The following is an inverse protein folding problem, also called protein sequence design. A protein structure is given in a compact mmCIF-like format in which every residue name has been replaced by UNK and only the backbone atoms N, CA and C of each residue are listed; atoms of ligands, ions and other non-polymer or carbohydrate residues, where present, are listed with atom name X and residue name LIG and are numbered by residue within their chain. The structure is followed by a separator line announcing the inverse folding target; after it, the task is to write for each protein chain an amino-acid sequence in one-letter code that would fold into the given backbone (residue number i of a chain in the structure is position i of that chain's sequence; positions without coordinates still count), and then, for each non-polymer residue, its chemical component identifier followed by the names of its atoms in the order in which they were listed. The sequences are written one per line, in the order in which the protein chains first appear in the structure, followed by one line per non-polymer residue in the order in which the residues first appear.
data_IF_195056405053
#
_entry.id   IF_195056405053
#
_cell.length_a   1.000
_cell.length_b   1.000
_cell.length_c   1.000
_cell.angle_alpha   90.00
_cell.angle_beta   90.00
_cell.angle_gamma   90.00
#
_symmetry.space_group_name_H-M   'P 1'
#
loop_
_entity.id
_entity.type
_entity.pdbx_description
1 polymer ?
#
# COMPACT_ATOMS: atom_id res chain seq x y z
N UNK A 1 -20.53 9.46 34.30
CA UNK A 1 -19.92 7.92 33.20
C UNK A 1 -20.65 7.07 34.45
N UNK A 2 -21.57 6.05 33.27
CA UNK A 2 -21.59 5.02 33.74
C UNK A 2 -20.47 3.84 33.71
N UNK A 3 -20.27 2.82 34.81
CA UNK A 3 -19.84 1.88 34.65
C UNK A 3 -20.52 0.20 35.17
N UNK A 4 -19.85 -0.39 34.51
CA UNK A 4 -19.87 -1.81 34.46
C UNK A 4 -19.11 -3.38 34.81
N UNK A 5 -19.50 -3.94 36.16
CA UNK A 5 -18.13 -4.70 35.76
C UNK A 5 -18.89 -5.65 34.70
N UNK A 6 -17.04 -6.54 34.80
CA UNK A 6 -17.23 -7.20 33.08
C UNK A 6 -18.84 -8.34 32.96
N UNK A 7 -19.73 -8.80 33.89
CA UNK A 7 -20.84 -9.68 33.85
C UNK A 7 -21.46 -8.97 33.48
N UNK A 8 -22.16 -8.03 33.57
CA UNK A 8 -23.08 -6.32 33.37
C UNK A 8 -22.82 -6.19 31.69
N UNK A 9 -21.74 -5.78 31.66
CA UNK A 9 -21.26 -4.98 30.21
C UNK A 9 -21.31 -6.40 29.21
N UNK A 10 -20.81 -7.30 29.50
CA UNK A 10 -21.00 -8.52 29.14
C UNK A 10 -22.30 -8.46 28.35
N UNK A 11 -23.29 -8.64 29.58
CA UNK A 11 -24.62 -8.81 28.78
C UNK A 11 -25.44 -8.09 27.99
N UNK A 12 -24.75 -6.47 28.12
CA UNK A 12 -25.31 -5.46 27.90
C UNK A 12 -24.69 -5.43 26.18
N UNK A 13 -23.57 -5.53 26.01
CA UNK A 13 -22.69 -5.78 24.53
C UNK A 13 -22.95 -7.02 23.88
N UNK A 14 -23.80 -8.23 24.22
CA UNK A 14 -23.98 -9.20 23.95
C UNK A 14 -22.69 -10.19 23.43
N UNK A 15 -21.56 -9.86 24.66
CA UNK A 15 -20.54 -10.69 24.12
C UNK A 15 -20.56 -11.44 25.44
N UNK A 16 -19.05 -12.53 25.64
CA UNK A 16 -19.05 -13.75 26.75
C UNK A 16 -17.85 -12.63 27.69
N UNK A 17 -18.38 -12.99 28.91
CA UNK A 17 -17.10 -12.31 29.45
C UNK A 17 -15.59 -13.32 29.49
N UNK A 18 -15.65 -14.44 28.62
CA UNK A 18 -14.09 -15.05 28.16
C UNK A 18 -13.71 -14.24 27.13
N UNK A 19 -14.61 -13.66 25.95
CA UNK A 19 -14.24 -12.52 25.15
C UNK A 19 -13.49 -11.68 25.54
N UNK A 20 -14.29 -10.61 26.75
CA UNK A 20 -13.54 -9.30 27.35
C UNK A 20 -12.49 -9.44 28.18
N UNK A 21 -12.12 -10.81 28.61
CA UNK A 21 -11.14 -10.89 29.43
C UNK A 21 -9.70 -11.49 27.98
N UNK A 22 -10.14 -12.00 26.92
CA UNK A 22 -9.64 -12.35 25.90
C UNK A 22 -8.58 -10.89 25.38
N UNK A 23 -9.68 -9.70 24.65
CA UNK A 23 -9.40 -9.02 24.57
C UNK A 23 -8.46 -8.09 25.40
N UNK A 24 -8.90 -7.99 26.71
CA UNK A 24 -7.58 -7.21 27.70
C UNK A 24 -6.36 -7.99 27.74
N UNK A 25 -6.26 -9.55 27.85
CA UNK A 25 -5.12 -10.25 27.13
C UNK A 25 -4.45 -9.46 25.94
N UNK A 26 -5.05 -9.65 25.16
CA UNK A 26 -4.63 -8.92 23.93
C UNK A 26 -4.22 -7.58 23.84
N UNK A 27 -4.53 -6.53 24.61
CA UNK A 27 -4.25 -5.27 24.84
C UNK A 27 -5.23 -4.67 23.63
N UNK A 28 -6.50 -5.60 23.24
CA UNK A 28 -7.11 -5.37 22.47
C UNK A 28 -8.27 -3.99 23.22
N UNK A 29 -8.64 -4.30 24.47
CA UNK A 29 -9.68 -4.03 25.13
C UNK A 29 -9.42 -4.12 26.57
N UNK A 30 -9.03 -2.79 27.23
CA UNK A 30 -8.79 -2.39 28.67
C UNK A 30 -9.83 -2.42 29.63
N UNK A 31 -10.23 -2.51 30.49
CA UNK A 31 -10.71 -2.27 31.51
C UNK A 31 -10.26 -0.99 31.83
N UNK A 32 -11.20 0.33 32.04
CA UNK A 32 -10.90 1.44 32.69
C UNK A 32 -10.43 1.38 34.10
N UNK A 33 -10.66 0.76 34.91
CA UNK A 33 -10.74 0.44 36.24
C UNK A 33 -10.83 -0.89 36.91
N UNK A 34 -9.83 -1.35 36.99
CA UNK A 34 -9.94 -2.64 38.52
C UNK A 34 -9.46 -1.87 39.65
N UNK A 35 -10.51 -2.75 40.23
CA UNK A 35 -10.54 -2.48 41.76
C UNK A 35 -9.82 -3.24 42.79
N UNK A 36 -10.18 -3.08 44.07
CA UNK A 36 -8.57 -3.28 45.20
C UNK A 36 -8.67 -5.41 44.85
N UNK A 37 -9.61 -6.01 44.92
CA UNK A 37 -10.37 -7.05 44.42
C UNK A 37 -9.55 -7.67 43.17
N UNK A 38 -9.21 -7.12 42.14
CA UNK A 38 -8.87 -7.46 41.09
C UNK A 38 -10.10 -7.37 40.02
N UNK A 39 -11.63 -6.94 40.26
CA UNK A 39 -12.23 -6.98 39.59
C UNK A 39 -12.24 -5.79 38.25
N UNK A 40 -12.81 -6.42 37.24
CA UNK A 40 -12.70 -5.35 35.83
C UNK A 40 -14.20 -4.78 35.99
N UNK A 41 -13.68 -3.16 35.47
CA UNK A 41 -14.80 -2.77 35.93
C UNK A 41 -14.88 -1.80 34.46
N UNK A 42 -15.49 -1.44 33.79
CA UNK A 42 -15.76 -0.95 32.10
C UNK A 42 -16.14 0.16 32.29
N UNK A 43 -16.03 1.70 31.75
CA UNK A 43 -16.94 2.39 31.64
C UNK A 43 -18.08 2.94 30.13
N UNK A 44 -18.12 3.34 30.00
CA UNK A 44 -19.13 4.22 28.86
C UNK A 44 -17.97 4.40 27.67
N UNK A 45 -16.94 4.51 27.87
CA UNK A 45 -15.60 4.88 26.50
C UNK A 45 -15.38 3.23 26.38
N UNK A 46 -15.43 2.72 27.14
CA UNK A 46 -15.05 1.18 27.21
C UNK A 46 -16.29 0.22 26.22
N UNK A 47 -17.27 1.03 26.68
CA UNK A 47 -18.49 0.19 25.58
C UNK A 47 -18.05 1.10 24.19
N UNK A 48 -17.98 1.81 23.63
CA UNK A 48 -17.87 2.08 22.37
C UNK A 48 -16.95 1.95 21.65
N UNK A 49 -15.33 1.52 22.53
CA UNK A 49 -14.35 0.79 22.17
C UNK A 49 -14.60 -0.51 21.70
N UNK A 50 -15.62 -1.62 22.66
CA UNK A 50 -16.21 -2.60 22.28
C UNK A 50 -16.45 -2.38 20.74
N UNK A 51 -17.80 -1.65 21.06
CA UNK A 51 -18.64 -1.40 19.65
C UNK A 51 -17.98 -1.45 18.32
N UNK A 52 -16.62 -0.71 18.69
CA UNK A 52 -15.97 -0.42 17.29
C UNK A 52 -15.48 -2.08 17.19
N UNK A 53 -14.34 -2.75 18.19
CA UNK A 53 -14.07 -4.11 18.27
C UNK A 53 -15.20 -5.02 17.16
N UNK A 54 -16.57 -4.70 17.76
CA UNK A 54 -17.51 -6.08 17.09
C UNK A 54 -17.84 -5.65 15.89
N UNK A 55 -17.99 -4.36 15.34
CA UNK A 55 -18.39 -3.65 13.94
C UNK A 55 -17.18 -4.56 13.23
N UNK A 56 -15.56 -4.07 13.63
CA UNK A 56 -14.64 -4.65 12.78
C UNK A 56 -14.52 -6.01 12.90
N UNK A 57 -15.06 -6.56 13.34
CA UNK A 57 -14.82 -8.36 13.62
C UNK A 57 -16.04 -8.81 12.97
N UNK A 58 -17.32 -8.33 13.17
CA UNK A 58 -18.46 -8.38 11.97
C UNK A 58 -18.12 -7.98 10.69
N UNK A 59 -17.29 -7.49 10.02
CA UNK A 59 -16.80 -6.88 8.92
C UNK A 59 -15.76 -7.98 8.51
N UNK A 60 -15.06 -8.88 9.22
CA UNK A 60 -13.91 -10.25 8.81
C UNK A 60 -12.69 -9.83 9.21
N UNK A 61 -12.60 -8.26 9.84
CA UNK A 61 -11.30 -7.92 10.16
C UNK A 61 -10.44 -9.33 11.15
N UNK A 62 -9.42 -9.26 11.35
CA UNK A 62 -8.57 -10.32 12.32
C UNK A 62 -8.76 -9.00 13.56
N UNK A 63 -8.08 -9.76 14.73
CA UNK A 63 -8.41 -9.07 15.77
C UNK A 63 -6.87 -8.35 15.98
N UNK A 64 -5.62 -8.80 15.31
CA UNK A 64 -4.16 -8.30 15.27
C UNK A 64 -4.55 -7.32 13.91
N UNK A 65 -5.53 -6.69 13.02
CA UNK A 65 -5.81 -6.04 12.18
C UNK A 65 -6.34 -4.91 12.75
N UNK A 66 -7.13 -5.38 13.66
CA UNK A 66 -8.35 -4.50 14.48
C UNK A 66 -6.99 -3.08 15.04
N UNK A 67 -6.62 -3.93 16.19
CA UNK A 67 -5.81 -3.18 17.37
C UNK A 67 -4.97 -1.95 16.48
N UNK A 68 -4.57 -1.60 15.64
CA UNK A 68 -4.09 -0.68 15.03
C UNK A 68 -4.83 0.16 14.78
N UNK A 69 -6.30 0.00 14.68
CA UNK A 69 -7.33 0.95 13.93
C UNK A 69 -7.80 1.28 15.24
N UNK A 70 -7.78 0.84 16.33
CA UNK A 70 -8.41 1.43 17.42
C UNK A 70 -7.52 2.35 18.26
N UNK A 71 -5.98 2.40 17.89
CA UNK A 71 -4.89 3.39 18.56
C UNK A 71 -4.84 4.65 17.63
N UNK A 72 -5.58 4.94 16.39
CA UNK A 72 -5.65 6.47 16.13
C UNK A 72 -6.26 7.29 16.95
N UNK A 73 -6.15 8.19 17.13
CA UNK A 73 -6.70 9.19 17.86
C UNK A 73 -7.80 10.75 17.00
N UNK A 74 -8.50 9.19 16.20
CA UNK A 74 -9.51 9.83 15.46
C UNK A 74 -11.16 10.04 16.48
N UNK A 75 -12.00 10.75 16.82
CA UNK A 75 -13.33 10.69 16.75
C UNK A 75 -13.86 10.19 17.14
N UNK A 76 -14.38 9.23 17.93
CA UNK A 76 -15.92 8.34 17.82
C UNK A 76 -16.43 8.51 16.87
N UNK A 77 -16.82 9.48 16.48
CA UNK A 77 -17.96 10.50 15.20
C UNK A 77 -17.29 9.62 13.67
N UNK A 78 -15.87 10.07 13.66
CA UNK A 78 -15.02 9.96 12.56
C UNK A 78 -14.89 8.06 11.91
N UNK A 79 -14.40 7.44 13.19
CA UNK A 79 -14.63 6.13 13.28
C UNK A 79 -16.11 5.39 12.94
N UNK A 80 -16.78 6.10 13.56
CA UNK A 80 -18.48 5.34 12.52
C UNK A 80 -19.21 6.09 11.09
N UNK A 81 -18.43 6.99 11.12
CA UNK A 81 -18.27 7.66 9.43
C UNK A 81 -17.81 6.27 8.88
N UNK A 82 -16.21 6.47 8.65
CA UNK A 82 -15.72 5.41 8.08
C UNK A 82 -16.14 4.03 8.19
N UNK A 83 -17.03 3.60 9.61
CA UNK A 83 -17.53 2.33 9.40
C UNK A 83 -18.75 1.80 9.01
N UNK A 84 -19.68 3.09 8.56
CA UNK A 84 -20.49 2.81 7.77
C UNK A 84 -20.34 2.69 6.36
N UNK A 85 -19.24 3.74 5.88
CA UNK A 85 -18.40 4.08 3.87
C UNK A 85 -18.48 2.50 3.96
N UNK A 86 -17.88 1.65 5.05
CA UNK A 86 -16.80 0.06 4.56
C UNK A 86 -17.93 -0.76 4.41
N UNK A 87 -19.17 -0.43 5.27
CA UNK A 87 -20.40 -1.42 5.51
C UNK A 87 -21.22 -1.19 4.35
N UNK A 88 -21.45 -0.15 3.77
CA UNK A 88 -22.27 0.65 2.06
C UNK A 88 -21.30 -0.48 1.25
N UNK A 89 -19.71 -0.16 1.06
CA UNK A 89 -18.70 -0.99 0.11
C UNK A 89 -19.04 -2.30 0.13
N UNK A 90 -19.25 -3.08 1.21
CA UNK A 90 -19.37 -4.42 1.72
C UNK A 90 -20.62 -5.29 1.19
N UNK A 91 -21.83 -4.26 1.62
CA UNK A 91 -22.46 -4.69 1.02
C UNK A 91 -23.18 -4.35 -0.46
N UNK A 92 -23.00 -3.62 -1.10
CA UNK A 92 -22.79 -3.13 -2.93
C UNK A 92 -21.62 -4.79 -2.96
N UNK A 93 -20.87 -4.94 -2.79
CA UNK A 93 -20.22 -6.12 -3.66
C UNK A 93 -21.03 -7.73 -3.32
N UNK A 94 -21.82 -7.70 -2.29
CA UNK A 94 -22.76 -8.80 -2.20
C UNK A 94 -23.19 -8.66 -3.00
N UNK A 95 -24.11 -7.83 -2.69
CA UNK A 95 -24.98 -7.45 -4.46
C UNK A 95 -24.92 -7.86 -5.43
N UNK A 96 -23.61 -7.20 -6.23
CA UNK A 96 -22.83 -7.62 -7.28
C UNK A 96 -22.32 -9.25 -7.14
N UNK A 97 -22.34 -9.71 -6.26
CA UNK A 97 -21.93 -11.23 -6.29
C UNK A 97 -23.45 -11.90 -6.60
N UNK A 98 -24.37 -11.39 -5.73
CA UNK A 98 -25.45 -12.11 -5.72
C UNK A 98 -25.92 -12.06 -6.90
N UNK A 99 -25.74 -10.70 -8.16
CA UNK A 99 -26.10 -10.69 -9.24
C UNK A 99 -25.86 -11.41 -10.38
N UNK A 100 -23.99 -11.79 -9.84
CA UNK A 100 -23.38 -12.95 -11.03
C UNK A 100 -23.94 -13.95 -11.02
N UNK A 101 -23.78 -14.84 -9.46
CA UNK A 101 -25.37 -16.32 -9.23
C UNK A 101 -26.13 -16.20 -9.76
N UNK A 102 -27.08 -15.26 -9.19
CA UNK A 102 -28.27 -15.41 -10.43
C UNK A 102 -28.28 -15.41 -11.70
N UNK A 103 -27.52 -13.86 -12.21
CA UNK A 103 -27.30 -14.50 -13.53
C UNK A 103 -26.55 -16.05 -14.39
N UNK A 104 -26.00 -16.61 -13.51
CA UNK A 104 -24.81 -17.92 -13.88
C UNK A 104 -26.36 -19.08 -13.76
N UNK A 105 -27.85 -18.82 -12.73
CA UNK A 105 -28.45 -19.54 -12.34
C UNK A 105 -29.60 -19.55 -13.18
N UNK A 106 -29.84 -18.24 -13.90
CA UNK A 106 -30.83 -18.38 -15.06
C UNK A 106 -30.51 -18.60 -16.10
N UNK A 107 -28.94 -18.80 -16.66
CA UNK A 107 -28.51 -18.77 -17.88
C UNK A 107 -28.03 -20.55 -18.02
N UNK A 108 -27.92 -21.09 -17.06
CA UNK A 108 -27.07 -22.66 -16.94
C UNK A 108 -28.79 -23.44 -16.38
N UNK A 109 -28.60 -24.41 -16.94
CA UNK A 109 -29.32 -25.77 -16.11
C UNK A 109 -28.27 -26.62 -15.99
N UNK A 110 -29.17 -27.46 -15.24
CA UNK A 110 -28.48 -28.34 -13.97
C UNK A 110 -27.01 -29.61 -14.41
N UNK A 111 -27.21 -29.48 -16.03
CA UNK A 111 -26.66 -30.45 -16.82
C UNK A 111 -25.85 -29.94 -18.32
N UNK A 112 -25.58 -28.10 -17.84
CA UNK A 112 -24.52 -27.37 -18.38
C UNK A 112 -23.33 -27.11 -18.04
N UNK A 113 -22.22 -26.91 -18.44
CA UNK A 113 -21.00 -26.66 -17.62
C UNK A 113 -20.85 -24.93 -17.66
N UNK A 114 -20.99 -24.41 -16.40
CA UNK A 114 -20.86 -22.98 -15.81
C UNK A 114 -19.28 -22.19 -16.97
N UNK A 115 -20.01 -21.63 -17.43
CA UNK A 115 -18.77 -20.56 -18.27
C UNK A 115 -17.38 -20.39 -17.17
N UNK A 116 -16.24 -20.54 -17.20
CA UNK A 116 -15.14 -20.31 -16.68
C UNK A 116 -15.34 -18.80 -16.51
N UNK A 117 -15.37 -18.03 -17.28
CA UNK A 117 -15.37 -16.59 -17.38
C UNK A 117 -16.29 -15.82 -16.07
N UNK A 118 -17.30 -16.69 -16.16
CA UNK A 118 -18.35 -15.97 -14.77
C UNK A 118 -18.15 -16.81 -13.52
N UNK A 119 -17.10 -17.68 -13.53
CA UNK A 119 -16.59 -18.44 -12.25
C UNK A 119 -15.40 -17.53 -11.78
N UNK A 120 -14.71 -16.74 -12.71
CA UNK A 120 -13.99 -15.77 -12.77
C UNK A 120 -14.44 -14.85 -12.24
N UNK A 121 -15.11 -13.78 -12.42
CA UNK A 121 -16.25 -13.03 -12.48
C UNK A 121 -16.12 -12.92 -10.84
N UNK A 122 -17.09 -14.18 -10.60
CA UNK A 122 -17.58 -14.44 -8.68
C UNK A 122 -16.79 -14.57 -8.34
N UNK A 123 -15.10 -15.12 -8.73
CA UNK A 123 -13.92 -15.28 -7.77
C UNK A 123 -13.42 -13.67 -7.48
N UNK A 124 -13.44 -13.33 -8.54
CA UNK A 124 -13.31 -11.89 -8.44
C UNK A 124 -13.83 -10.53 -8.06
N UNK A 125 -15.33 -11.00 -7.79
CA UNK A 125 -16.73 -9.93 -6.87
C UNK A 125 -15.55 -10.76 -5.13
N UNK A 126 -15.57 -12.05 -5.17
CA UNK A 126 -15.45 -12.34 -3.71
C UNK A 126 -14.34 -11.84 -3.13
N UNK A 127 -12.84 -11.73 -3.58
CA UNK A 127 -11.80 -10.66 -4.09
C UNK A 127 -12.33 -9.88 -3.51
N UNK A 128 -12.80 -8.82 -4.31
CA UNK A 128 -13.59 -7.17 -3.76
C UNK A 128 -14.03 -7.47 -2.59
N UNK A 129 -15.04 -8.27 -2.16
CA UNK A 129 -15.11 -8.71 -0.43
C UNK A 129 -14.05 -8.25 0.50
N UNK A 130 -13.18 -8.94 -0.06
CA UNK A 130 -11.93 -8.96 1.03
C UNK A 130 -10.76 -7.43 0.06
N UNK A 131 -11.18 -6.96 -1.01
CA UNK A 131 -10.24 -5.65 -1.04
C UNK A 131 -10.87 -4.20 -0.47
N UNK A 132 -10.35 -4.68 0.72
CA UNK A 132 -10.29 -3.21 1.70
C UNK A 132 -9.03 -2.05 0.37
N UNK A 133 -8.70 -2.46 -0.98
CA UNK A 133 -7.62 -1.82 -1.09
C UNK A 133 -7.52 -0.24 -1.53
N UNK A 134 -8.66 0.18 -1.78
CA UNK A 134 -8.56 1.33 -2.37
C UNK A 134 -9.45 2.92 -1.68
N UNK A 135 -9.56 2.93 -0.16
CA UNK A 135 -10.28 3.75 0.32
C UNK A 135 -9.25 4.97 0.70
N UNK A 136 -7.90 4.74 0.59
CA UNK A 136 -6.69 5.51 0.87
C UNK A 136 -6.35 6.27 -0.88
N UNK A 137 -6.49 5.33 -1.61
CA UNK A 137 -6.22 5.76 -3.41
C UNK A 137 -7.01 6.93 -3.82
N UNK A 138 -8.19 7.10 -2.92
CA UNK A 138 -9.17 8.15 -3.60
C UNK A 138 -8.47 9.55 -2.37
N UNK A 139 -7.59 9.39 -1.56
CA UNK A 139 -6.75 10.32 -0.63
C UNK A 139 -6.07 11.29 -1.20
N UNK A 140 -5.16 10.64 -2.02
CA UNK A 140 -4.09 10.61 -2.32
C UNK A 140 -4.16 10.97 -3.95
N UNK A 141 -4.88 10.15 -4.98
CA UNK A 141 -5.46 10.93 -6.08
C UNK A 141 -6.26 12.27 -6.63
N UNK A 142 -6.02 12.58 -7.41
CA UNK A 142 -6.81 13.98 -8.26
C UNK A 142 -7.93 12.42 -8.84
N UNK A 143 -9.38 13.52 -9.24
CA UNK A 143 -10.03 13.02 -10.38
C UNK A 143 -9.52 12.81 -11.63
N UNK A 144 -8.54 13.29 -11.61
CA UNK A 144 -7.90 13.14 -13.26
C UNK A 144 -6.90 11.72 -13.03
N UNK A 145 -6.63 11.80 -11.91
CA UNK A 145 -5.43 10.83 -11.82
C UNK A 145 -6.19 9.33 -11.57
N UNK A 146 -7.03 9.43 -11.17
CA UNK A 146 -8.31 8.52 -10.68
C UNK A 146 -8.83 7.71 -12.17
N UNK A 147 -8.66 8.65 -12.79
CA UNK A 147 -9.10 8.15 -14.59
C UNK A 147 -8.01 7.19 -15.05
N UNK A 148 -6.77 8.10 -14.99
CA UNK A 148 -5.59 7.36 -15.37
C UNK A 148 -5.04 6.15 -14.76
N UNK A 149 -5.78 5.93 -13.05
CA UNK A 149 -5.51 4.90 -13.24
C UNK A 149 -6.24 3.74 -12.91
N UNK A 150 -7.28 3.78 -13.32
CA UNK A 150 -8.77 3.11 -13.42
C UNK A 150 -8.19 2.63 -14.75
N UNK A 151 -8.26 3.43 -15.94
CA UNK A 151 -7.12 2.79 -16.89
C UNK A 151 -6.14 2.22 -17.26
N UNK A 152 -5.50 2.77 -16.19
CA UNK A 152 -4.14 1.54 -15.91
C UNK A 152 -4.79 0.46 -15.14
N UNK A 153 -5.22 0.28 -14.58
CA UNK A 153 -5.94 -0.95 -14.22
C UNK A 153 -7.06 -1.92 -15.27
N UNK A 154 -7.51 -1.14 -15.87
CA UNK A 154 -8.37 -1.85 -17.05
C UNK A 154 -7.24 -2.28 -18.22
N UNK A 155 -6.03 -2.13 -18.59
CA UNK A 155 -5.22 -2.30 -19.43
C UNK A 155 -4.55 -3.41 -18.73
N UNK A 156 -4.37 -3.49 -17.70
CA UNK A 156 -3.56 -4.63 -16.79
C UNK A 156 -4.51 -5.99 -16.67
N UNK A 157 -5.83 -5.59 -16.50
CA UNK A 157 -6.55 -6.77 -16.57
C UNK A 157 -7.01 -7.55 -17.89
N UNK A 158 -6.74 -6.29 -19.03
CA UNK A 158 -7.15 -6.57 -20.37
C UNK A 158 -5.99 -6.97 -20.81
N UNK A 159 -4.61 -6.95 -20.42
CA UNK A 159 -3.58 -7.45 -21.17
C UNK A 159 -2.68 -8.64 -20.72
N UNK A 160 -3.68 -9.56 -19.75
CA UNK A 160 -2.58 -10.35 -19.02
C UNK A 160 -3.33 -11.80 -18.56
N UNK A 161 -3.61 -12.85 -19.29
CA UNK A 161 -3.96 -14.12 -18.84
C UNK A 161 -3.94 -14.74 -17.12
N UNK A 162 -4.56 -15.52 -16.57
CA UNK A 162 -4.70 -15.76 -15.30
C UNK A 162 -3.48 -16.07 -14.81
N UNK A 163 -2.89 -17.19 -15.33
CA UNK A 163 -1.26 -17.69 -15.34
C UNK A 163 -0.29 -16.54 -15.25
N UNK A 164 -0.37 -15.54 -16.05
CA UNK A 164 0.84 -14.39 -16.16
C UNK A 164 0.35 -13.24 -14.89
N UNK A 165 -1.25 -13.59 -14.74
CA UNK A 165 -1.18 -12.42 -12.91
C UNK A 165 -0.78 -13.40 -11.83
N UNK A 166 -1.29 -14.60 -11.85
CA UNK A 166 -0.68 -15.56 -10.46
C UNK A 166 0.80 -15.69 -10.79
N UNK A 167 1.84 -15.54 -11.88
CA UNK A 167 3.28 -15.74 -11.94
C UNK A 167 3.60 -14.37 -11.48
N UNK A 168 2.79 -13.13 -11.89
CA UNK A 168 3.08 -12.00 -11.43
C UNK A 168 3.13 -11.23 -9.98
N UNK A 169 2.16 -11.94 -9.67
CA UNK A 169 1.73 -11.45 -8.02
C UNK A 169 2.47 -12.50 -7.13
N UNK A 170 3.16 -13.50 -7.36
CA UNK A 170 3.99 -14.62 -6.78
C UNK A 170 5.68 -14.01 -7.03
N UNK A 171 6.11 -13.40 -8.32
CA UNK A 171 7.46 -12.90 -8.30
C UNK A 171 7.59 -11.29 -7.50
N UNK A 172 6.37 -10.94 -7.17
CA UNK A 172 6.21 -9.79 -6.06
C UNK A 172 6.59 -10.20 -4.70
N UNK A 173 5.85 -11.07 -4.31
CA UNK A 173 5.62 -11.40 -2.80
C UNK A 173 7.40 -12.16 -2.92
N UNK A 174 7.93 -12.75 -3.62
CA UNK A 174 9.48 -13.56 -3.58
C UNK A 174 10.24 -12.04 -3.62
N UNK A 175 9.80 -11.05 -4.10
CA UNK A 175 10.61 -9.69 -3.98
C UNK A 175 10.80 -9.56 -2.63
N UNK A 176 9.49 -8.85 -2.08
CA UNK A 176 9.04 -8.55 -1.01
C UNK A 176 9.66 -9.40 0.26
N UNK A 177 9.73 -10.94 0.16
CA UNK A 177 10.33 -11.54 1.00
C UNK A 177 12.05 -11.72 1.12
N UNK A 178 12.59 -11.57 -0.01
CA UNK A 178 14.11 -11.20 -0.52
C UNK A 178 14.78 -10.04 0.39
N UNK A 179 13.78 -8.86 -0.01
CA UNK A 179 14.21 -7.68 0.98
C UNK A 179 13.79 -7.67 2.32
N UNK A 180 12.81 -8.53 2.97
CA UNK A 180 12.68 -8.81 4.37
C UNK A 180 13.72 -9.51 4.64
N UNK A 181 14.59 -10.82 4.20
CA UNK A 181 15.83 -11.80 4.63
C UNK A 181 16.74 -10.74 4.63
N UNK A 182 17.12 -9.84 3.69
CA UNK A 182 17.99 -8.58 3.65
C UNK A 182 18.15 -7.69 4.93
N UNK A 183 16.99 -7.15 5.34
CA UNK A 183 17.04 -5.80 5.85
C UNK A 183 18.06 -5.65 7.21
N UNK A 184 18.59 -6.54 7.32
CA UNK A 184 19.89 -6.31 8.52
C UNK A 184 21.20 -5.75 7.47
N UNK A 185 20.97 -5.99 6.15
CA UNK A 185 22.27 -5.00 5.66
C UNK A 185 22.17 -3.62 5.57
N UNK A 186 23.14 -2.86 5.19
CA UNK A 186 22.81 -1.66 5.41
C UNK A 186 22.10 -1.17 3.75
N UNK A 187 20.90 -0.29 3.55
CA UNK A 187 20.38 -0.24 2.40
C UNK A 187 22.01 0.67 1.49
N UNK A 188 22.76 1.73 1.79
CA UNK A 188 23.66 2.03 0.86
C UNK A 188 24.54 0.81 0.48
N UNK A 189 24.79 -0.38 1.54
CA UNK A 189 25.37 -1.60 0.95
C UNK A 189 25.72 -2.01 -0.67
N UNK A 190 26.20 -3.04 -1.54
CA UNK A 190 26.48 -3.03 -2.28
C UNK A 190 24.72 -4.22 -2.57
N UNK A 191 24.70 -4.69 -1.54
CA UNK A 191 22.99 -5.84 -1.44
C UNK A 191 22.14 -4.74 -1.54
N UNK A 192 22.30 -3.56 -0.84
CA UNK A 192 20.73 -2.41 -0.66
C UNK A 192 20.81 -1.66 -1.93
N UNK A 193 21.54 -1.68 -2.57
CA UNK A 193 21.68 -1.06 -4.07
C UNK A 193 20.83 -2.42 -5.08
N UNK A 194 21.33 -3.19 -5.32
CA UNK A 194 21.28 -4.53 -5.99
C UNK A 194 19.35 -4.07 -5.62
N UNK A 195 18.86 -4.87 -4.37
CA UNK A 195 17.54 -5.08 -4.39
C UNK A 195 17.03 -3.27 -4.57
N UNK A 196 17.60 -2.73 -4.65
CA UNK A 196 17.08 -1.39 -4.88
C UNK A 196 16.88 -0.99 -6.55
N UNK A 197 18.06 -1.47 -7.31
CA UNK A 197 17.52 -1.61 -8.24
C UNK A 197 16.91 -2.83 -9.08
N UNK A 198 16.56 -4.00 -8.23
CA UNK A 198 15.62 -5.08 -8.69
C UNK A 198 14.18 -4.70 -8.49
N UNK A 199 14.11 -3.49 -6.94
CA UNK A 199 12.67 -3.50 -6.96
C UNK A 199 12.26 -1.68 -7.53
N UNK A 200 13.47 -0.81 -8.32
CA UNK A 200 12.91 -0.09 -9.26
C UNK A 200 12.43 -0.41 -10.76
N UNK A 201 13.11 -1.76 -11.36
CA UNK A 201 13.15 -2.55 -12.66
C UNK A 201 11.83 -3.06 -12.54
N UNK A 202 11.18 -3.68 -11.12
CA UNK A 202 9.82 -4.52 -11.18
C UNK A 202 8.80 -3.30 -10.91
N UNK A 203 8.84 -2.24 -10.49
CA UNK A 203 7.48 -1.07 -10.52
C UNK A 203 8.00 -0.51 -11.50
N UNK A 204 9.00 -0.09 -12.84
CA UNK A 204 9.18 0.34 -13.99
C UNK A 204 8.50 -0.50 -14.65
N UNK A 205 8.87 -1.86 -15.00
CA UNK A 205 7.71 -2.42 -15.63
C UNK A 205 6.35 -2.61 -15.35
N UNK A 206 5.80 -2.44 -14.06
CA UNK A 206 4.56 -2.80 -13.72
C UNK A 206 3.67 -0.85 -14.68
N UNK A 207 4.90 -0.46 -13.97
CA UNK A 207 3.94 1.33 -14.75
C UNK A 207 4.09 1.42 -16.18
N UNK A 208 4.76 1.30 -16.84
CA UNK A 208 5.90 2.26 -17.77
C UNK A 208 6.39 3.24 -17.54
N UNK A 209 6.52 4.07 -18.71
CA UNK A 209 6.54 5.69 -18.43
C UNK A 209 5.38 6.66 -18.47
N UNK A 210 4.53 5.85 -19.02
CA UNK A 210 3.38 6.35 -19.10
C UNK A 210 2.31 6.96 -17.86
N UNK A 211 2.61 5.88 -16.67
CA UNK A 211 2.06 5.50 -15.53
C UNK A 211 3.23 6.63 -14.15
N UNK A 212 4.36 6.88 -14.16
CA UNK A 212 5.27 6.90 -13.58
C UNK A 212 4.58 7.64 -12.37
N UNK A 213 4.00 8.79 -12.97
CA UNK A 213 3.74 10.03 -11.93
C UNK A 213 2.31 9.04 -10.32
N UNK A 214 1.45 7.91 -11.24
CA UNK A 214 0.72 7.43 -10.12
C UNK A 214 1.46 6.91 -9.71
N UNK A 215 3.09 5.55 -10.07
CA UNK A 215 3.63 5.00 -9.43
C UNK A 215 4.80 5.73 -8.31
N UNK A 216 5.02 7.03 -8.08
CA UNK A 216 5.45 8.04 -7.97
C UNK A 216 4.99 8.89 -6.48
N UNK A 217 3.62 8.99 -6.77
CA UNK A 217 2.27 9.58 -5.90
C UNK A 217 2.35 8.16 -5.00
N UNK A 218 1.84 7.16 -5.60
CA UNK A 218 1.42 6.26 -4.49
C UNK A 218 2.42 5.36 -3.87
N UNK A 219 4.25 5.32 -4.30
CA UNK A 219 4.73 4.82 -3.19
C UNK A 219 5.23 6.28 -1.86
N UNK A 220 5.07 7.59 -2.76
CA UNK A 220 5.50 8.58 -1.68
C UNK A 220 4.19 9.19 -0.48
N UNK A 221 2.83 8.98 -1.18
CA UNK A 221 1.51 9.28 -0.34
C UNK A 221 1.23 8.31 0.17
N UNK A 222 1.28 7.05 -0.38
CA UNK A 222 0.35 5.34 0.07
C UNK A 222 1.47 4.97 1.33
N UNK A 223 2.39 4.18 0.27
CA UNK A 223 3.22 3.14 1.32
C UNK A 223 4.45 4.31 2.10
N UNK A 224 4.55 5.26 1.54
CA UNK A 224 5.78 6.15 2.35
C UNK A 224 4.65 6.45 3.87
N UNK A 225 3.56 7.20 3.59
CA UNK A 225 3.02 7.33 5.04
C UNK A 225 1.71 6.24 5.81
N UNK A 226 2.28 4.76 5.22
CA UNK A 226 2.09 4.06 5.55
C UNK A 226 -0.07 2.97 5.28
N UNK A 227 -0.16 3.43 3.98
CA UNK A 227 -0.99 3.41 3.71
C UNK A 227 -1.22 2.27 2.67
N UNK A 228 -1.91 1.55 2.63
CA UNK A 228 -1.65 0.17 1.84
C UNK A 228 -0.89 -0.65 1.74
N UNK A 229 -0.15 -1.12 2.74
CA UNK A 229 1.52 -2.00 3.54
C UNK A 229 0.91 -3.51 3.79
N UNK A 230 -0.06 -3.46 4.22
CA UNK A 230 -0.66 -4.83 4.78
C UNK A 230 -1.00 -5.84 3.67
N UNK A 231 -1.58 -4.99 2.35
CA UNK A 231 -2.25 -5.89 1.36
C UNK A 231 -0.86 -6.53 0.32
N UNK A 232 0.29 -5.68 0.52
CA UNK A 232 1.21 -5.81 -0.24
C UNK A 232 2.30 -6.68 0.51
N UNK A 233 2.27 -7.27 1.80
CA UNK A 233 3.22 -8.11 2.37
C UNK A 233 4.04 -6.68 2.41
N UNK A 234 3.91 -5.77 2.64
CA UNK A 234 4.43 -4.80 3.14
C UNK A 234 4.79 -4.46 4.84
N UNK A 235 5.95 -3.93 5.21
CA UNK A 235 5.89 -3.41 6.73
C UNK A 235 6.42 -1.62 6.63
N UNK A 236 6.16 -0.91 7.53
CA UNK A 236 6.81 0.54 7.45
C UNK A 236 8.32 0.07 7.69
N UNK A 237 9.16 -0.45 8.43
CA UNK A 237 10.24 -1.12 8.53
C UNK A 237 10.91 -0.95 7.62
N UNK A 238 10.30 -1.71 6.19
CA UNK A 238 10.50 -2.24 5.29
C UNK A 238 10.59 -1.34 3.98
N UNK A 239 9.96 -0.71 4.09
CA UNK A 239 9.35 0.86 3.38
C UNK A 239 10.93 2.09 3.55
N UNK A 240 10.48 2.02 4.49
CA UNK A 240 12.07 2.63 6.28
C UNK A 240 13.17 2.70 4.65
N UNK A 241 13.44 1.22 4.67
CA UNK A 241 14.92 0.75 4.15
C UNK A 241 15.02 0.45 3.00
N UNK A 242 13.58 0.34 2.00
CA UNK A 242 13.56 0.06 0.34
C UNK A 242 13.69 1.70 -0.08
N UNK A 243 13.27 2.57 0.59
CA UNK A 243 13.28 3.66 0.40
C UNK A 243 14.68 4.63 0.32
N UNK A 244 15.56 4.20 1.29
CA UNK A 244 17.25 4.42 1.43
C UNK A 244 18.00 3.58 0.49
N UNK A 245 17.09 2.33 0.20
CA UNK A 245 18.20 1.62 -0.70
C UNK A 245 17.98 1.69 -2.39
N UNK A 246 16.97 2.22 -3.04
CA UNK A 246 16.39 2.94 -4.04
C UNK A 246 16.97 4.19 -4.23
N UNK A 247 17.12 5.20 -2.85
CA UNK A 247 17.61 6.28 -3.08
C UNK A 247 19.78 6.21 -3.57
N UNK A 248 20.01 5.49 -2.68
CA UNK A 248 21.38 5.17 -2.90
C UNK A 248 21.36 4.55 -4.40
N UNK A 249 20.51 3.33 -5.00
CA UNK A 249 20.63 3.17 -6.26
C UNK A 249 20.83 4.17 -7.21
N UNK A 250 19.95 5.04 -7.55
CA UNK A 250 19.82 6.03 -7.85
C UNK A 250 20.80 7.28 -8.06
N UNK A 251 21.49 7.39 -6.83
CA UNK A 251 22.56 8.38 -6.83
C UNK A 251 24.15 8.07 -7.11
N UNK A 252 23.62 6.25 -6.86
CA UNK A 252 25.00 5.21 -7.22
C UNK A 252 24.95 5.66 -9.01
N UNK A 253 23.44 5.27 -9.69
CA UNK A 253 23.43 5.38 -11.26
C UNK A 253 23.76 7.38 -11.53
N UNK A 254 23.33 8.48 -10.63
CA UNK A 254 23.47 9.54 -11.00
C UNK A 254 24.55 10.04 -11.25
N UNK A 255 25.95 9.18 -10.39
CA UNK A 255 27.25 9.54 -10.13
C UNK A 255 27.95 8.74 -11.16
N UNK A 256 27.34 7.65 -11.63
CA UNK A 256 28.15 6.82 -12.88
C UNK A 256 27.96 7.66 -14.56
N UNK A 257 26.78 8.37 -14.50
CA UNK A 257 26.53 8.92 -15.27
C UNK A 257 27.53 10.25 -15.64
N UNK A 258 27.33 11.18 -14.41
CA UNK A 258 27.79 12.37 -14.33
C UNK A 258 29.67 12.10 -13.98
N UNK A 259 30.46 10.84 -13.91
CA UNK A 259 31.40 10.23 -14.26
C UNK A 259 31.96 10.50 -15.39
N UNK A 260 31.29 10.50 -16.33
CA UNK A 260 31.63 10.49 -17.75
C UNK A 260 32.31 12.04 -18.38
N UNK A 261 31.36 12.75 -17.06
CA UNK A 261 31.37 14.06 -17.85
C UNK A 261 33.25 14.76 -17.69
N UNK A 262 33.62 14.90 -19.05
CA UNK A 262 35.24 15.29 -18.88
C UNK A 262 35.73 14.14 -19.84
N UNK A 263 35.86 12.95 -19.63
CA UNK A 263 35.45 11.85 -20.14
C UNK A 263 35.23 11.68 -21.42
N UNK A 264 34.02 11.68 -22.14
CA UNK A 264 33.10 11.19 -23.27
C UNK A 264 32.12 12.78 -23.33
N UNK A 265 32.22 12.66 -24.89
CA UNK A 265 31.47 13.53 -25.70
C UNK A 265 29.69 14.42 -24.41
N UNK A 266 29.80 15.69 -24.43
CA UNK A 266 28.66 15.99 -23.79
C UNK A 266 27.22 15.27 -24.63
N UNK A 267 27.46 15.06 -25.57
CA UNK A 267 25.90 14.64 -26.18
C UNK A 267 26.29 13.14 -25.48
N UNK A 268 26.74 12.30 -25.20
CA UNK A 268 27.08 10.97 -24.70
C UNK A 268 26.02 10.95 -23.30
N UNK A 269 26.85 12.19 -22.74
CA UNK A 269 26.80 11.99 -21.43
C UNK A 269 25.21 12.90 -21.04
N UNK A 270 24.59 13.91 -22.19
CA UNK A 270 23.04 14.38 -22.20
C UNK A 270 22.34 13.21 -22.23
N UNK A 271 22.53 12.47 -23.14
CA UNK A 271 21.72 11.27 -23.60
C UNK A 271 21.87 9.99 -22.67
N UNK A 272 22.61 9.99 -21.98
CA UNK A 272 22.75 8.59 -20.67
C UNK A 272 21.79 9.56 -19.58
N UNK A 273 21.97 11.18 -19.35
CA UNK A 273 21.12 11.83 -18.13
C UNK A 273 19.49 11.54 -18.77
N UNK A 274 19.34 11.91 -20.03
CA UNK A 274 18.11 11.69 -20.57
C UNK A 274 17.22 9.91 -19.88
N UNK A 275 18.29 9.13 -20.43
CA UNK A 275 17.76 7.84 -20.18
C UNK A 275 17.69 7.65 -18.58
N UNK A 276 18.54 8.69 -18.20
CA UNK A 276 18.49 8.36 -16.26
C UNK A 276 17.14 9.03 -15.81
N UNK A 277 17.03 10.27 -16.24
CA UNK A 277 15.42 10.91 -16.04
C UNK A 277 14.12 10.12 -16.70
N UNK A 278 14.23 9.30 -17.60
CA UNK A 278 13.38 8.59 -18.09
C UNK A 278 12.88 7.32 -17.39
N UNK A 279 14.06 6.94 -16.46
CA UNK A 279 13.67 5.56 -15.59
C UNK A 279 13.53 6.54 -14.24
N UNK A 280 13.99 7.35 -13.65
CA UNK A 280 13.57 7.74 -12.58
C UNK A 280 12.07 8.14 -12.53
N UNK A 281 11.64 9.32 -13.57
CA UNK A 281 10.10 10.05 -13.37
C UNK A 281 9.35 9.88 -14.73
N UNK A 282 9.73 9.25 -15.39
CA UNK A 282 8.63 8.81 -16.79
C UNK A 282 8.50 9.78 -17.69
N UNK A 283 7.30 10.42 -17.57
CA UNK A 283 6.78 11.81 -18.39
C UNK A 283 7.14 12.63 -17.75
N UNK A 284 7.33 12.75 -16.17
CA UNK A 284 7.40 14.14 -15.21
C UNK A 284 8.00 15.18 -15.37
N UNK A 285 7.91 15.61 -16.39
CA UNK A 285 9.14 16.54 -17.00
C UNK A 285 9.07 17.72 -15.85
N UNK A 286 8.00 18.06 -14.94
CA UNK A 286 8.17 19.25 -13.48
C UNK A 286 9.42 18.61 -12.57
N UNK A 287 9.40 17.07 -12.61
CA UNK A 287 10.44 16.63 -11.60
C UNK A 287 11.62 16.67 -12.19
N UNK A 288 11.78 16.27 -13.46
CA UNK A 288 13.06 16.06 -14.37
C UNK A 288 13.86 17.54 -14.13
N UNK A 289 12.92 18.33 -13.97
CA UNK A 289 13.61 19.58 -14.05
C UNK A 289 14.31 20.33 -12.91
N UNK A 290 13.81 19.94 -11.63
CA UNK A 290 14.54 19.89 -10.37
C UNK A 290 15.31 18.86 -9.98
N UNK A 291 15.88 17.72 -10.93
CA UNK A 291 17.26 16.75 -10.76
C UNK A 291 18.21 17.31 -10.62
N UNK A 292 18.58 18.69 -11.79
CA UNK A 292 19.87 19.03 -12.26
C UNK A 292 20.10 19.91 -10.64
N UNK A 293 19.66 20.63 -10.43
CA UNK A 293 19.79 21.25 -8.68
C UNK A 293 19.72 21.08 -7.55
N UNK A 294 19.02 19.53 -7.56
CA UNK A 294 19.76 18.51 -6.35
C UNK A 294 21.04 17.91 -6.86
N UNK A 295 20.71 17.36 -8.04
CA UNK A 295 22.83 17.01 -8.10
C UNK A 295 24.11 18.07 -7.85
N UNK A 296 23.85 19.21 -8.08
CA UNK A 296 24.70 20.03 -7.59
C UNK A 296 24.81 19.95 -6.05
N UNK A 297 24.09 19.78 -5.42
CA UNK A 297 24.36 19.72 -4.02
C UNK A 297 24.94 18.15 -3.70
N UNK A 298 24.98 17.29 -4.38
CA UNK A 298 25.58 16.06 -3.87
C UNK A 298 27.12 16.55 -3.65
N UNK A 299 27.70 15.30 -2.52
CA UNK A 299 28.72 14.93 -1.78
C UNK A 299 29.86 14.23 -3.12
N UNK A 300 30.68 14.46 -3.55
CA UNK A 300 31.56 13.46 -3.94
C UNK A 300 31.52 13.76 -5.68
N UNK A 301 30.92 14.46 -6.42
CA UNK A 301 30.93 15.14 -7.65
C UNK A 301 32.01 15.68 -7.96
N UNK A 302 32.57 15.61 -9.15
CA UNK A 302 34.18 16.13 -9.73
C UNK A 302 33.62 17.33 -9.92
N UNK A 303 34.84 18.04 -10.11
CA UNK A 303 34.60 19.87 -10.68
C UNK A 303 33.89 20.19 -12.34
N UNK A 304 34.35 18.32 -13.25
CA UNK A 304 33.67 18.53 -14.74
C UNK A 304 32.42 18.25 -14.26
N UNK A 305 32.17 17.49 -13.69
CA UNK A 305 30.38 17.20 -13.33
C UNK A 305 29.84 18.41 -12.83
N UNK A 306 30.20 18.85 -12.41
CA UNK A 306 29.50 20.33 -12.02
C UNK A 306 29.50 21.24 -12.80
N UNK A 307 30.27 21.81 -13.49
CA UNK A 307 30.76 22.31 -14.40
C UNK A 307 29.62 22.01 -15.51
N UNK A 308 29.52 20.60 -15.90
CA UNK A 308 28.78 20.20 -17.59
C UNK A 308 27.44 20.61 -16.69
N UNK A 309 27.11 20.28 -15.56
CA UNK A 309 25.71 20.32 -15.12
C UNK A 309 25.04 22.15 -15.45
N UNK A 310 25.83 22.77 -14.85
CA UNK A 310 25.79 24.29 -14.78
C UNK A 310 25.60 24.84 -16.47
N UNK A 311 26.60 24.06 -17.18
CA UNK A 311 26.41 24.95 -18.30
C UNK A 311 25.33 23.64 -19.38
N UNK A 312 24.52 23.00 -19.15
CA UNK A 312 23.99 21.93 -20.01
C UNK A 312 22.48 22.22 -19.38
N UNK A 313 22.04 22.49 -18.45
CA UNK A 313 20.34 23.12 -17.64
C UNK A 313 20.84 25.03 -17.43
N UNK A 314 21.64 25.42 -17.99
CA UNK A 314 21.77 26.93 -17.51
C UNK A 314 21.22 27.18 -15.41
N UNK A 315 21.86 26.82 -15.01
CA UNK A 315 22.05 26.77 -13.49
C UNK A 315 23.15 27.41 -13.11
#
# INVERSE_FOLDING_TARGET
MKHWHAKAFSKLAKVSVRTLHHYDRLGLLKPSLRQSNNYRVYSEKDLLTLQQIIALKFFGFELAQIKPLLTREDTVFESLIMQAELLQKKAQALLEAKAIITRITSSCSDKESIPWQQIIELIEVFHMTQQLEDAWVNDIFTAEELRQYAEFEAKMKAGSTPEQRAAFEQGWFTLVDEVKSNLHHSPDSAVGIALGKKWMDWVNNLYGKQYAHLRTKKFEKGFGEGKGLLEHGLTPELIAWMEKAVDAYWRQRLHQVLSQAGQAPSSQVLRLWNELMEEMYGDEEKRKADIPALALQEQGLSHEAKAWLKKTFNQ
#
